data_IF_955587308674
#
_entry.id   IF_955587308674
#
_cell.length_a   1.000
_cell.length_b   1.000
_cell.length_c   1.000
_cell.angle_alpha   90.00
_cell.angle_beta   90.00
_cell.angle_gamma   90.00
#
_symmetry.space_group_name_H-M   'P 1'
#
loop_
_entity.id
_entity.type
_entity.pdbx_description
1 polymer ?
#
# COMPACT_ATOMS: atom_id res chain seq x y z
N UNK A 1 -7.82 -34.13 3.48
CA UNK A 1 -7.15 -32.81 3.32
C UNK A 1 -6.26 -33.11 2.48
N UNK A 2 -5.62 -34.41 1.96
CA UNK A 2 -4.29 -34.76 1.34
C UNK A 2 -4.17 -33.99 -0.12
N UNK A 3 -5.17 -33.13 -0.65
CA UNK A 3 -5.10 -32.52 -1.99
C UNK A 3 -4.77 -31.43 -1.95
N UNK A 4 -4.89 -30.19 -0.77
CA UNK A 4 -3.77 -29.20 -0.63
C UNK A 4 -2.76 -29.08 -1.14
N UNK A 5 -1.69 -29.71 -1.18
CA UNK A 5 -0.34 -29.73 -1.91
C UNK A 5 -0.37 -29.67 -3.11
N UNK A 6 -0.93 -30.24 -3.82
CA UNK A 6 -1.40 -30.53 -5.33
C UNK A 6 -2.00 -29.82 -5.81
N UNK A 7 -3.32 -28.70 -4.98
CA UNK A 7 -3.54 -28.17 -5.55
C UNK A 7 -3.37 -26.68 -5.34
N UNK A 8 -2.22 -26.40 -4.11
CA UNK A 8 -1.13 -25.14 -3.90
C UNK A 8 -0.14 -25.31 -5.20
N UNK A 9 0.42 -26.55 -5.35
CA UNK A 9 1.45 -27.02 -6.66
C UNK A 9 0.83 -26.42 -7.92
N UNK A 10 -0.34 -26.46 -8.62
CA UNK A 10 -1.37 -25.25 -9.32
C UNK A 10 -1.03 -23.91 -9.59
N UNK A 11 -0.99 -23.88 -8.26
CA UNK A 11 -0.69 -22.44 -7.92
C UNK A 11 0.14 -21.85 -7.35
N UNK A 12 1.55 -22.85 -8.24
CA UNK A 12 2.59 -22.25 -8.18
C UNK A 12 2.95 -21.17 -9.53
N UNK A 13 2.72 -19.95 -9.32
CA UNK A 13 2.70 -18.84 -10.83
C UNK A 13 4.51 -18.78 -10.31
N UNK A 14 4.85 -19.38 -11.47
CA UNK A 14 6.25 -18.91 -12.01
C UNK A 14 6.32 -17.57 -12.59
N UNK A 15 6.36 -16.72 -11.60
CA UNK A 15 6.49 -15.33 -11.39
C UNK A 15 7.66 -14.84 -11.11
N UNK A 16 7.50 -14.27 -12.47
CA UNK A 16 9.17 -13.88 -13.36
C UNK A 16 9.26 -12.86 -11.53
N UNK A 17 11.05 -12.19 -11.70
CA UNK A 17 11.41 -11.49 -10.63
C UNK A 17 10.72 -10.32 -10.39
N UNK A 18 10.21 -9.68 -11.44
CA UNK A 18 10.14 -7.91 -12.24
C UNK A 18 8.83 -7.82 -11.20
N UNK A 19 8.31 -9.32 -11.57
CA UNK A 19 6.78 -8.97 -11.48
C UNK A 19 6.27 -8.59 -9.68
N UNK A 20 7.37 -9.35 -9.38
CA UNK A 20 6.85 -9.63 -7.57
C UNK A 20 7.47 -7.87 -6.79
N UNK A 21 8.59 -7.48 -7.63
CA UNK A 21 8.90 -5.84 -7.52
C UNK A 21 7.90 -4.56 -8.30
N UNK A 22 7.56 -5.41 -8.94
CA UNK A 22 6.43 -4.37 -9.88
C UNK A 22 4.81 -4.48 -9.18
N UNK A 23 4.33 -5.48 -8.40
CA UNK A 23 3.53 -5.58 -7.34
C UNK A 23 3.54 -4.83 -5.81
N UNK A 24 4.64 -4.98 -5.38
CA UNK A 24 5.61 -4.39 -4.55
C UNK A 24 5.58 -2.54 -4.56
N UNK A 25 5.80 -2.04 -5.40
CA UNK A 25 5.91 -0.90 -5.84
C UNK A 25 4.43 -0.37 -6.11
N UNK A 26 3.70 -1.08 -7.22
CA UNK A 26 2.05 -0.58 -6.78
C UNK A 26 1.41 -0.35 -5.84
N UNK A 27 1.61 -1.58 -4.70
CA UNK A 27 1.00 -1.31 -3.50
C UNK A 27 1.52 -0.41 -2.57
N UNK A 28 2.78 -0.35 -2.49
CA UNK A 28 3.33 0.97 -2.04
C UNK A 28 3.11 1.93 -2.80
N UNK A 29 2.72 2.47 -3.42
CA UNK A 29 1.91 3.54 -4.16
C UNK A 29 0.68 3.75 -3.71
N UNK A 30 -0.04 2.51 -4.23
CA UNK A 30 -1.53 2.53 -3.46
C UNK A 30 -1.68 3.16 -2.01
N UNK A 31 -0.87 2.32 -0.67
CA UNK A 31 -1.06 2.68 0.47
C UNK A 31 -0.02 4.37 0.18
N UNK A 32 0.61 4.80 -0.09
CA UNK A 32 0.73 6.30 -0.10
C UNK A 32 -0.43 7.33 -0.58
N UNK A 33 -0.75 6.89 -1.41
CA UNK A 33 -1.66 7.83 -2.17
C UNK A 33 -3.29 7.57 -1.52
N UNK A 34 -3.86 6.84 -1.35
CA UNK A 34 -4.77 6.14 -0.44
C UNK A 34 -4.86 7.06 0.85
N UNK A 35 -3.76 6.97 1.67
CA UNK A 35 -3.78 7.54 2.78
C UNK A 35 -3.43 9.14 3.03
N UNK A 36 -2.67 9.73 1.93
CA UNK A 36 -2.35 10.73 1.50
C UNK A 36 -3.87 11.81 1.28
N UNK A 37 -3.89 10.90 -0.25
CA UNK A 37 -5.40 11.32 -0.93
C UNK A 37 -6.63 11.28 0.49
N UNK A 38 -7.02 10.58 1.18
CA UNK A 38 -7.94 10.30 2.38
C UNK A 38 -7.78 11.59 3.17
N UNK A 39 -6.47 11.96 3.76
CA UNK A 39 -6.12 12.89 4.73
C UNK A 39 -7.04 13.95 4.06
N UNK A 40 -6.43 14.64 3.13
CA UNK A 40 -7.23 15.47 2.08
C UNK A 40 -8.37 15.96 1.78
N UNK A 41 -8.91 14.88 1.64
CA UNK A 41 -10.73 14.52 1.75
C UNK A 41 -11.08 14.58 2.99
N UNK A 42 -10.58 14.15 3.82
CA UNK A 42 -11.10 14.43 5.33
C UNK A 42 -11.01 15.69 5.70
N UNK A 43 -9.73 16.43 5.11
CA UNK A 43 -10.09 17.99 5.34
C UNK A 43 -11.40 18.99 4.62
N UNK A 44 -10.77 18.57 3.32
CA UNK A 44 -12.05 19.27 2.65
C UNK A 44 -13.36 19.02 2.36
N UNK A 45 -13.17 17.78 2.65
CA UNK A 45 -15.02 17.45 3.09
C UNK A 45 -15.37 17.66 4.50
N UNK A 46 -14.86 17.74 5.11
CA UNK A 46 -15.30 18.59 6.60
C UNK A 46 -14.73 20.24 6.80
N UNK A 47 -14.76 20.75 6.25
CA UNK A 47 -14.61 21.97 5.73
C UNK A 47 -13.50 22.37 6.58
N UNK A 48 -12.20 21.90 6.81
CA UNK A 48 -11.59 21.94 7.88
C UNK A 48 -11.66 21.42 9.64
N UNK A 49 -12.83 20.97 9.91
CA UNK A 49 -12.90 20.66 11.00
C UNK A 49 -12.38 19.47 11.61
N UNK A 50 -12.56 18.21 10.54
CA UNK A 50 -11.73 17.04 10.74
C UNK A 50 -10.33 16.93 10.10
N UNK A 51 -9.63 17.82 9.29
CA UNK A 51 -7.91 17.83 8.90
C UNK A 51 -7.36 19.39 9.15
N UNK A 52 -5.78 19.19 9.61
CA UNK A 52 -5.44 21.00 9.78
C UNK A 52 -4.32 20.21 8.86
N UNK A 53 -3.66 21.07 8.38
CA UNK A 53 -2.16 21.25 7.75
C UNK A 53 -0.92 20.33 8.20
N UNK A 54 -0.93 20.27 9.42
CA UNK A 54 -0.29 19.36 10.26
C UNK A 54 -0.60 18.00 10.27
N UNK A 55 -1.84 17.77 10.40
CA UNK A 55 -2.51 16.68 10.33
C UNK A 55 -2.48 15.56 8.55
N UNK A 56 -2.57 16.79 7.23
CA UNK A 56 -2.11 16.32 6.18
C UNK A 56 -0.66 15.79 5.94
N UNK A 57 0.10 16.59 6.48
CA UNK A 57 1.37 16.68 6.56
C UNK A 57 1.86 15.13 6.84
N UNK A 58 1.80 14.97 7.99
CA UNK A 58 2.27 13.68 9.12
C UNK A 58 0.85 12.75 8.26
N UNK A 59 0.16 12.49 7.97
CA UNK A 59 -0.76 11.34 7.03
C UNK A 59 0.11 11.15 5.77
N UNK A 60 0.97 11.84 5.63
CA UNK A 60 1.40 11.52 3.94
C UNK A 60 2.72 11.17 4.82
N UNK A 61 3.62 11.61 5.42
CA UNK A 61 4.67 11.22 6.04
C UNK A 61 4.58 9.68 6.58
N UNK A 62 3.33 9.45 7.43
CA UNK A 62 3.23 7.81 7.76
C UNK A 62 3.06 7.00 6.67
N UNK A 63 1.95 8.10 5.43
CA UNK A 63 1.79 6.78 4.07
C UNK A 63 3.42 6.22 3.49
N UNK A 64 3.97 7.38 3.44
CA UNK A 64 5.63 7.15 3.14
C UNK A 64 6.00 5.96 3.62
N UNK A 65 6.20 6.01 4.91
CA UNK A 65 6.97 5.07 6.06
C UNK A 65 6.13 3.79 5.74
N UNK A 66 4.80 4.03 5.60
CA UNK A 66 4.09 2.54 5.13
C UNK A 66 4.38 1.60 3.87
N UNK A 67 4.34 2.75 3.25
CA UNK A 67 4.56 2.32 1.65
C UNK A 67 6.72 1.27 1.86
N UNK A 68 7.19 2.46 2.59
CA UNK A 68 8.12 1.48 2.59
C UNK A 68 8.56 0.52 2.96
N UNK A 69 7.92 0.03 4.19
CA UNK A 69 7.73 -1.32 5.47
C UNK A 69 7.63 -1.93 4.63
N UNK A 70 6.11 -1.89 3.47
CA UNK A 70 5.21 -2.93 2.75
C UNK A 70 6.08 -3.57 1.57
N UNK A 71 7.66 -2.60 0.52
CA UNK A 71 7.78 -2.65 -0.74
C UNK A 71 9.61 -2.92 -0.16
N UNK A 72 10.09 -2.47 0.70
CA UNK A 72 11.68 -2.47 0.69
C UNK A 72 12.52 -3.70 1.06
N UNK A 73 11.54 -4.96 1.41
CA UNK A 73 12.57 -6.12 1.27
C UNK A 73 12.32 -6.87 -0.18
N UNK A 74 11.32 -6.23 -1.01
CA UNK A 74 11.22 -6.88 -2.16
C UNK A 74 11.41 -6.06 -3.30
N UNK A 75 11.46 -4.36 -3.54
CA UNK A 75 11.90 -3.83 -4.46
C UNK A 75 12.71 -2.56 -3.93
#
# INVERSE_FOLDING_TARGET
>A
MSDLPRFLARLKLNTPPWLREALAEFMGTFILLVYGNASVAQAVLSKGERGTFLSINFSWGMAVTMGVYWAGSIS
#
